data_IF_447490349311
#
_entry.id   IF_447490349311
#
_cell.length_a   1.000
_cell.length_b   1.000
_cell.length_c   1.000
_cell.angle_alpha   90.00
_cell.angle_beta   90.00
_cell.angle_gamma   90.00
#
_symmetry.space_group_name_H-M   'P 1'
#
loop_
_entity.id
_entity.type
_entity.pdbx_description
1 polymer ?
#
# COMPACT_ATOMS: atom_id res chain seq x y z
N UNK A 1 27.92 2.96 -20.66
CA UNK A 1 28.32 3.81 -19.05
C UNK A 1 29.25 4.40 -19.26
N UNK A 2 29.60 5.64 -18.91
CA UNK A 2 30.35 6.82 -18.50
C UNK A 2 31.15 6.41 -17.04
N UNK A 3 32.56 6.70 -17.01
CA UNK A 3 33.18 7.14 -16.18
C UNK A 3 32.57 8.27 -14.75
N UNK A 4 31.54 9.06 -15.20
CA UNK A 4 31.01 9.99 -14.08
C UNK A 4 30.05 9.01 -13.67
N UNK A 5 28.95 7.89 -14.14
CA UNK A 5 28.17 7.05 -13.25
C UNK A 5 28.67 6.20 -12.57
N UNK A 6 29.65 5.76 -12.93
CA UNK A 6 30.87 4.59 -12.00
C UNK A 6 31.23 5.54 -11.04
N UNK A 7 31.38 6.32 -11.05
CA UNK A 7 31.90 7.40 -9.71
C UNK A 7 30.60 7.83 -8.96
N UNK A 8 29.47 8.18 -9.40
CA UNK A 8 27.90 8.32 -9.08
C UNK A 8 27.76 7.32 -8.03
N UNK A 9 27.92 5.85 -8.68
CA UNK A 9 27.05 4.82 -7.53
C UNK A 9 27.10 4.58 -6.53
N UNK A 10 28.47 4.69 -5.98
CA UNK A 10 28.76 4.75 -4.95
C UNK A 10 28.03 5.26 -3.78
N UNK A 11 28.05 6.59 -3.97
CA UNK A 11 27.29 7.65 -3.46
C UNK A 11 25.81 7.29 -3.70
N UNK A 12 24.94 7.52 -4.99
CA UNK A 12 24.07 7.09 -5.31
C UNK A 12 23.28 6.08 -4.67
N UNK A 13 23.78 4.68 -4.76
CA UNK A 13 23.31 3.25 -3.89
C UNK A 13 23.01 3.26 -2.76
N UNK A 14 23.93 3.71 -1.40
CA UNK A 14 23.62 3.84 -0.33
C UNK A 14 22.35 4.93 0.03
N UNK A 15 22.54 6.12 -0.57
CA UNK A 15 21.65 7.06 -0.48
C UNK A 15 20.36 7.02 -0.97
N UNK A 16 20.03 5.93 -2.00
CA UNK A 16 18.71 5.54 -2.56
C UNK A 16 18.26 4.38 -1.45
N UNK A 17 19.56 3.23 -0.90
CA UNK A 17 18.71 2.54 -0.21
C UNK A 17 17.82 3.01 1.53
N UNK A 18 18.78 4.19 1.90
CA UNK A 18 18.16 4.71 3.09
C UNK A 18 16.78 5.52 2.10
N UNK A 19 16.67 6.34 1.27
CA UNK A 19 15.72 6.47 0.50
C UNK A 19 14.26 5.78 0.40
N UNK A 20 14.61 4.41 0.24
CA UNK A 20 14.07 3.44 0.00
C UNK A 20 13.23 3.12 1.25
N UNK A 21 14.27 3.01 2.69
CA UNK A 21 13.52 2.96 3.77
C UNK A 21 12.80 3.68 4.35
N UNK A 22 12.71 5.14 3.89
CA UNK A 22 11.52 6.16 3.95
C UNK A 22 10.35 5.76 2.92
N UNK A 23 10.35 5.05 2.11
CA UNK A 23 9.12 4.59 1.55
C UNK A 23 8.48 3.35 2.32
N UNK A 24 9.24 2.51 2.45
CA UNK A 24 9.09 1.97 3.59
C UNK A 24 8.25 2.18 4.89
N UNK A 25 8.70 2.93 5.25
CA UNK A 25 8.34 3.29 6.40
C UNK A 25 6.72 4.23 6.66
N UNK A 26 7.09 5.15 5.11
CA UNK A 26 5.67 5.35 4.77
C UNK A 26 4.68 4.52 4.85
N UNK A 27 4.54 3.51 3.86
CA UNK A 27 3.93 2.47 3.56
C UNK A 27 3.48 1.63 5.38
N UNK A 28 4.68 1.50 6.15
CA UNK A 28 4.25 1.54 7.18
C UNK A 28 3.16 2.09 8.23
N UNK A 29 3.32 3.26 7.84
CA UNK A 29 2.56 4.24 9.00
C UNK A 29 1.33 4.13 8.25
N UNK A 30 0.73 4.75 6.95
CA UNK A 30 -0.24 4.10 5.69
C UNK A 30 -0.80 2.82 6.39
N UNK A 31 -0.57 1.81 6.15
CA UNK A 31 -0.60 0.88 7.26
C UNK A 31 -1.14 0.53 8.62
N UNK A 32 -0.67 1.11 9.74
CA UNK A 32 -0.84 1.18 10.49
C UNK A 32 -1.83 1.79 10.73
N UNK A 33 -2.67 3.11 10.28
CA UNK A 33 -3.87 3.65 9.65
C UNK A 33 -4.99 2.82 8.87
N UNK A 34 -4.82 2.66 8.37
CA UNK A 34 -5.62 2.47 7.26
C UNK A 34 -5.80 0.63 7.41
N UNK A 35 -5.09 0.15 8.38
CA UNK A 35 -5.72 -1.58 8.75
C UNK A 35 -7.15 -1.63 9.49
N UNK A 36 -6.64 -0.95 10.79
CA UNK A 36 -8.17 -0.73 11.50
C UNK A 36 -8.95 -0.20 11.08
N UNK A 37 -8.92 1.32 10.47
CA UNK A 37 -9.63 1.46 9.65
C UNK A 37 -10.64 0.55 8.63
N UNK A 38 -10.10 -0.15 7.70
CA UNK A 38 -10.25 -0.83 6.94
C UNK A 38 -11.35 -2.01 7.54
N UNK A 39 -10.09 -2.82 8.44
CA UNK A 39 -10.95 -3.65 9.15
C UNK A 39 -12.11 -3.05 9.75
N UNK A 40 -12.36 -2.18 10.61
CA UNK A 40 -14.09 -1.60 11.05
C UNK A 40 -14.86 -0.98 10.04
N UNK A 41 -14.27 -0.87 8.79
CA UNK A 41 -15.40 -0.85 7.67
C UNK A 41 -16.17 -2.11 7.08
N UNK A 42 -15.14 -2.62 6.62
CA UNK A 42 -15.14 -3.75 6.31
C UNK A 42 -16.42 -4.69 7.34
N UNK A 43 -16.24 -5.07 8.99
CA UNK A 43 -16.54 -5.02 9.46
C UNK A 43 -18.69 -4.96 9.17
N UNK A 44 -18.57 -3.58 9.34
CA UNK A 44 -19.56 -2.46 9.65
C UNK A 44 -19.80 -2.87 7.86
N UNK A 45 -19.85 -3.04 6.79
CA UNK A 45 -20.03 -3.41 5.80
C UNK A 45 -20.43 -4.89 5.51
N UNK A 46 -20.28 -5.67 6.23
CA UNK A 46 -20.66 -6.98 6.13
C UNK A 46 -22.06 -7.07 6.49
N UNK A 47 -23.17 -7.83 5.65
CA UNK A 47 -24.40 -7.68 5.70
C UNK A 47 -25.13 -8.76 7.10
N UNK A 48 -26.00 -8.55 7.69
CA UNK A 48 -27.11 -10.11 8.65
C UNK A 48 -26.38 -11.30 8.18
N UNK A 49 -26.48 -11.95 8.39
CA UNK A 49 -26.77 -13.47 7.86
C UNK A 49 -28.43 -13.75 8.08
N UNK A 50 -28.59 -12.87 9.06
CA UNK A 50 -30.38 -13.42 9.12
C UNK A 50 -30.89 -11.31 9.28
N UNK A 51 -31.93 -10.76 7.88
CA UNK A 51 -31.89 -9.20 7.61
C UNK A 51 -33.26 -8.97 8.84
N UNK A 52 -33.91 -9.32 9.19
CA UNK A 52 -34.61 -9.70 10.03
C UNK A 52 -34.45 -9.32 11.80
N UNK A 53 -32.91 -9.50 12.18
CA UNK A 53 -32.43 -9.75 13.53
C UNK A 53 -31.72 -8.89 13.99
N UNK A 54 -31.46 -7.71 12.92
CA UNK A 54 -30.81 -5.92 13.27
C UNK A 54 -31.80 -5.01 13.60
N UNK A 55 -31.28 -4.64 14.49
CA UNK A 55 -31.51 -3.40 14.95
C UNK A 55 -31.08 -2.19 13.89
N UNK A 56 -32.33 -1.43 13.62
CA UNK A 56 -32.45 -0.48 12.26
C UNK A 56 -30.76 0.76 12.05
N UNK A 57 -30.12 1.11 13.21
CA UNK A 57 -29.33 1.76 13.61
C UNK A 57 -28.04 0.95 12.66
N UNK A 58 -27.86 -0.36 12.79
CA UNK A 58 -26.90 -1.44 12.49
C UNK A 58 -26.96 -1.21 10.55
N UNK A 59 -27.91 -1.53 10.56
CA UNK A 59 -28.23 -1.24 8.46
C UNK A 59 -28.22 0.21 8.14
N UNK A 60 -28.17 1.00 8.94
CA UNK A 60 -27.75 2.62 8.96
C UNK A 60 -26.35 2.78 8.61
N UNK A 61 -25.54 2.22 9.68
CA UNK A 61 -24.51 2.43 10.29
C UNK A 61 -23.59 1.16 8.94
N UNK A 62 -23.95 0.34 8.51
CA UNK A 62 -23.52 -0.06 7.30
C UNK A 62 -23.56 0.32 6.17
N UNK A 63 -24.58 1.40 5.27
CA UNK A 63 -24.90 2.04 4.61
C UNK A 63 -24.09 3.16 4.50
N UNK A 64 -23.86 3.41 5.66
CA UNK A 64 -23.06 5.09 5.99
C UNK A 64 -21.05 4.30 5.61
N UNK A 65 -20.51 3.42 6.52
CA UNK A 65 -19.59 2.43 6.11
C UNK A 65 -19.55 2.34 4.84
N UNK A 66 -20.48 1.75 3.76
CA UNK A 66 -20.30 1.67 2.31
C UNK A 66 -20.11 2.74 1.30
N UNK A 67 -20.65 3.79 1.95
CA UNK A 67 -20.21 5.14 1.53
C UNK A 67 -19.32 6.21 1.35
N UNK A 68 -18.83 5.33 3.05
CA UNK A 68 -17.26 6.28 3.28
C UNK A 68 -16.64 5.21 2.33
N UNK A 69 -16.74 3.75 2.44
CA UNK A 69 -15.74 3.00 1.53
C UNK A 69 -15.63 3.37 -0.10
N UNK A 70 -16.55 3.43 -0.80
CA UNK A 70 -16.99 4.13 -2.06
C UNK A 70 -16.23 5.55 -1.95
N UNK A 71 -15.90 6.45 -1.32
CA UNK A 71 -15.91 7.66 -1.47
C UNK A 71 -14.08 7.59 -1.25
N UNK A 72 -13.53 6.63 -0.44
CA UNK A 72 -12.10 6.45 -0.26
C UNK A 72 -11.58 5.65 -0.92
N UNK A 73 -12.21 5.09 -1.74
CA UNK A 73 -11.69 4.34 -3.32
C UNK A 73 -11.82 5.30 -4.83
N UNK A 74 -12.84 6.34 -4.77
CA UNK A 74 -13.09 7.07 -5.51
C UNK A 74 -11.79 8.25 -5.79
N UNK A 75 -11.42 8.51 -4.12
CA UNK A 75 -10.93 9.68 -4.28
C UNK A 75 -8.97 9.53 -4.39
N UNK A 76 -8.65 10.67 -5.71
CA UNK A 76 -7.35 9.88 -5.77
C UNK A 76 -6.29 10.34 -5.10
N UNK A 77 -5.40 9.47 -4.69
CA UNK A 77 -4.28 10.11 -3.69
C UNK A 77 -4.27 11.62 -3.76
N UNK A 78 -3.21 11.91 -4.83
CA UNK A 78 -2.89 13.29 -5.09
C UNK A 78 -4.09 14.75 -4.52
N UNK A 79 -4.91 14.44 -4.57
CA UNK A 79 -6.11 15.32 -4.66
C UNK A 79 -6.61 15.28 -2.89
N UNK A 80 -6.16 14.30 -2.36
CA UNK A 80 -6.19 13.70 -0.95
C UNK A 80 -5.19 14.74 -0.09
N UNK A 81 -3.68 14.31 -0.42
CA UNK A 81 -2.30 14.79 -0.11
C UNK A 81 -2.54 16.56 -0.49
N UNK A 82 -3.07 16.70 -1.82
CA UNK A 82 -3.36 18.29 -1.78
C UNK A 82 -4.53 18.54 -0.95
N UNK A 83 -5.33 18.73 -0.43
CA UNK A 83 -5.94 18.79 0.39
C UNK A 83 -5.46 18.99 2.33
N UNK A 84 -5.17 17.78 2.34
CA UNK A 84 -3.99 17.78 3.54
C UNK A 84 -3.06 18.55 3.73
N UNK A 85 -2.51 18.79 2.75
CA UNK A 85 -1.34 20.48 2.71
C UNK A 85 -2.21 21.59 2.69
N UNK A 86 -3.02 22.01 2.15
CA UNK A 86 -3.38 22.92 2.15
C UNK A 86 -4.82 23.81 2.33
N UNK A 87 -5.77 22.84 2.35
CA UNK A 87 -7.13 22.73 2.83
C UNK A 87 -7.45 22.83 4.22
N UNK A 88 -6.44 22.25 5.43
CA UNK A 88 -6.14 22.30 6.68
C UNK A 88 -5.80 23.59 7.19
N UNK A 89 -6.33 23.88 8.17
CA UNK A 89 -5.82 25.35 8.80
C UNK A 89 -4.91 25.44 9.59
N UNK A 90 -3.75 26.41 9.99
CA UNK A 90 -2.44 25.64 10.47
C UNK A 90 -2.10 24.95 12.06
N UNK A 91 -3.04 24.70 12.68
CA UNK A 91 -3.66 24.02 14.08
C UNK A 91 -3.76 22.38 13.68
N UNK A 92 -4.11 22.07 12.29
CA UNK A 92 -3.97 20.43 11.73
C UNK A 92 -3.25 20.44 10.83
N UNK A 93 -1.91 21.32 10.32
CA UNK A 93 -0.80 20.96 9.94
C UNK A 93 -0.54 20.02 9.88
N UNK A 94 0.05 19.07 8.72
CA UNK A 94 0.52 17.77 8.78
C UNK A 94 2.15 18.19 7.33
N UNK A 95 2.76 16.93 8.10
CA UNK A 95 4.15 17.28 7.23
C UNK A 95 4.11 16.28 5.72
N UNK A 96 5.11 16.83 5.10
CA UNK A 96 4.39 16.46 3.71
C UNK A 96 4.32 14.25 3.80
N UNK A 97 5.28 14.05 4.59
CA UNK A 97 5.22 12.56 4.78
C UNK A 97 4.26 12.51 5.20
N UNK A 98 3.43 13.41 6.33
CA UNK A 98 2.40 12.60 7.00
C UNK A 98 1.52 12.51 5.99
N UNK A 99 1.25 13.33 5.32
CA UNK A 99 0.12 13.67 4.03
C UNK A 99 0.19 12.62 2.98
N UNK A 100 1.47 12.14 2.72
CA UNK A 100 1.35 10.68 2.25
C UNK A 100 0.96 9.48 2.93
N UNK A 101 1.63 9.55 3.79
CA UNK A 101 1.06 7.84 4.89
C UNK A 101 -0.34 8.40 4.82
N UNK A 102 -1.41 9.65 4.82
CA UNK A 102 -3.08 9.26 5.41
C UNK A 102 -3.52 9.10 3.83
N UNK A 103 -2.74 10.01 2.76
CA UNK A 103 -3.57 9.49 1.97
C UNK A 103 -3.51 7.75 1.05
N UNK A 104 -2.25 7.29 1.72
CA UNK A 104 -2.33 5.74 1.38
C UNK A 104 -3.00 5.01 2.49
N UNK A 105 -3.16 5.72 3.40
CA UNK A 105 -4.11 5.11 4.41
C UNK A 105 -5.32 4.96 3.97
N UNK A 106 -6.07 5.95 3.04
CA UNK A 106 -7.32 6.15 2.92
C UNK A 106 -7.32 4.84 1.73
N UNK A 107 -6.42 4.51 0.93
CA UNK A 107 -6.46 3.71 0.12
C UNK A 107 -6.39 2.18 0.56
N UNK A 108 -5.51 2.26 1.71
CA UNK A 108 -5.57 0.67 2.46
C UNK A 108 -6.53 0.09 2.87
N UNK A 109 -7.46 1.23 3.87
CA UNK A 109 -8.62 1.14 4.61
C UNK A 109 -9.90 0.97 3.34
N UNK A 110 -10.30 1.49 2.26
CA UNK A 110 -10.88 0.71 1.21
C UNK A 110 -10.53 -0.49 0.86
N UNK A 111 -8.86 -0.61 0.50
CA UNK A 111 -8.84 -2.09 -0.07
C UNK A 111 -8.87 -2.98 1.00
N UNK A 112 -9.20 -3.05 1.91
CA UNK A 112 -9.19 -3.92 3.04
C UNK A 112 -10.22 -4.07 3.64
N UNK A 113 -11.28 -2.71 3.39
CA UNK A 113 -12.70 -3.31 3.63
C UNK A 113 -13.28 -4.02 2.67
N UNK A 114 -12.90 -3.80 1.61
CA UNK A 114 -13.42 -5.23 0.11
C UNK A 114 -12.88 -6.27 0.37
N UNK A 115 -11.62 -6.04 0.74
CA UNK A 115 -10.80 -8.05 1.13
C UNK A 115 -11.53 -8.58 2.32
N UNK A 116 -12.27 -7.61 3.36
CA UNK A 116 -12.50 -8.49 4.28
C UNK A 116 -13.70 -8.65 4.32
N UNK A 117 -14.56 -7.90 3.67
CA UNK A 117 -16.05 -8.47 3.21
C UNK A 117 -16.06 -9.26 2.44
N UNK A 118 -15.34 -9.54 1.58
CA UNK A 118 -15.14 -10.70 0.45
C UNK A 118 -14.73 -12.00 1.71
N UNK A 119 -14.09 -11.53 2.30
CA UNK A 119 -13.52 -13.37 3.07
C UNK A 119 -14.46 -13.52 4.47
N UNK A 120 -15.61 -12.91 4.55
CA UNK A 120 -16.71 -12.95 5.54
C UNK A 120 -17.96 -13.42 4.97
N UNK A 121 -17.75 -12.73 3.48
CA UNK A 121 -18.88 -13.67 2.75
C UNK A 121 -18.45 -15.26 2.24
N UNK A 122 -17.23 -15.36 1.65
CA UNK A 122 -16.98 -16.96 1.87
C UNK A 122 -16.85 -17.72 2.86
N UNK A 123 -16.28 -16.95 3.67
CA UNK A 123 -15.95 -18.08 5.20
C UNK A 123 -17.65 -18.21 6.10
N UNK A 124 -18.68 -17.46 5.35
CA UNK A 124 -19.81 -17.96 6.30
C UNK A 124 -20.79 -18.99 4.85
N UNK A 125 -20.10 -18.76 3.60
CA UNK A 125 -20.44 -19.47 2.51
C UNK A 125 -19.56 -21.11 2.83
N UNK A 126 -19.14 -21.80 4.10
CA UNK A 126 -18.32 -22.49 4.23
C UNK A 126 -17.11 -22.37 3.10
N UNK A 127 -16.05 -21.25 3.09
CA UNK A 127 -14.85 -21.73 2.33
C UNK A 127 -13.68 -21.28 3.60
N UNK A 128 -12.72 -22.46 3.39
CA UNK A 128 -11.67 -21.96 4.76
C UNK A 128 -10.44 -21.51 4.00
N UNK A 129 -10.56 -20.82 2.75
CA UNK A 129 -9.48 -20.02 2.40
C UNK A 129 -9.43 -18.55 2.40
N UNK A 130 -10.53 -18.17 2.75
CA UNK A 130 -10.51 -16.32 2.75
C UNK A 130 -9.45 -15.95 4.25
N UNK A 131 -9.18 -16.34 4.86
CA UNK A 131 -8.46 -15.63 6.19
C UNK A 131 -6.75 -16.06 5.37
N UNK A 132 -6.31 -16.73 4.67
CA UNK A 132 -5.27 -17.17 4.27
C UNK A 132 -4.82 -15.70 2.62
N UNK A 133 -5.82 -15.61 2.26
CA UNK A 133 -6.21 -14.99 1.16
C UNK A 133 -6.27 -13.39 1.73
N UNK A 134 -6.87 -13.07 2.50
CA UNK A 134 -6.96 -11.79 3.13
C UNK A 134 -5.70 -11.37 4.01
N UNK A 135 -4.95 -12.01 4.83
CA UNK A 135 -3.42 -11.83 5.00
C UNK A 135 -2.70 -11.57 3.59
N UNK A 136 -2.51 -12.40 2.70
CA UNK A 136 -1.94 -11.84 1.92
C UNK A 136 -2.26 -10.93 1.01
N UNK A 137 -3.28 -10.47 1.05
CA UNK A 137 -3.91 -9.52 0.55
C UNK A 137 -3.22 -8.02 1.17
N UNK A 138 -3.45 -8.09 2.84
CA UNK A 138 -2.69 -7.03 3.89
C UNK A 138 -1.04 -6.78 3.21
N UNK A 139 -0.19 -8.36 3.06
CA UNK A 139 0.95 -8.16 2.37
C UNK A 139 0.90 -7.27 0.77
N UNK A 140 -0.01 -7.75 -0.01
CA UNK A 140 -0.32 -6.85 -1.45
C UNK A 140 -0.16 -5.37 -1.24
N UNK A 141 -1.47 -5.12 -0.52
CA UNK A 141 -1.44 -4.08 -0.67
C UNK A 141 -0.44 -2.71 0.35
N UNK A 142 0.28 -3.28 1.03
CA UNK A 142 1.57 -2.65 1.93
C UNK A 142 2.87 -2.73 0.62
N UNK A 143 3.18 -3.55 0.01
CA UNK A 143 4.04 -3.41 -1.21
C UNK A 143 3.13 -2.36 -2.17
N UNK A 144 2.00 -2.25 -2.59
CA UNK A 144 1.38 -1.51 -3.79
C UNK A 144 1.58 0.29 -2.88
N UNK A 145 1.84 0.16 -1.68
CA UNK A 145 1.68 1.41 -1.16
C UNK A 145 3.47 1.79 -0.91
N UNK A 146 4.13 1.08 -0.92
CA UNK A 146 5.94 1.16 -1.36
C UNK A 146 5.83 1.66 -2.26
N UNK A 147 5.68 1.08 -3.47
CA UNK A 147 5.66 1.56 -4.52
C UNK A 147 4.85 3.35 -4.89
N UNK A 148 3.80 3.74 -4.14
CA UNK A 148 2.81 4.35 -4.29
C UNK A 148 3.34 5.60 -4.12
N UNK A 149 3.92 5.34 -2.70
CA UNK A 149 4.82 7.09 -2.09
C UNK A 149 5.69 7.41 -2.86
N UNK A 150 6.52 6.78 -3.51
CA UNK A 150 6.93 7.78 -4.45
C UNK A 150 6.21 9.14 -5.43
N UNK A 151 4.83 9.21 -5.29
CA UNK A 151 3.93 10.69 -5.61
C UNK A 151 4.63 11.70 -4.61
N UNK A 152 5.44 11.11 -3.18
CA UNK A 152 5.87 12.02 -2.29
C UNK A 152 6.49 12.71 -2.61
N UNK A 153 7.53 12.36 -3.36
CA UNK A 153 8.94 13.64 -3.94
C UNK A 153 8.10 14.47 -4.75
N UNK A 154 6.85 14.96 -5.36
CA UNK A 154 6.32 16.26 -6.26
C UNK A 154 5.79 17.00 -4.95
N UNK A 155 5.60 16.75 -3.32
CA UNK A 155 5.62 17.51 -2.43
C UNK A 155 6.54 17.47 -1.70
N UNK A 156 8.06 17.20 -1.67
CA UNK A 156 9.04 17.42 -1.49
C UNK A 156 9.60 16.46 -0.29
N UNK A 157 8.84 15.08 -0.26
CA UNK A 157 9.26 14.22 0.58
C UNK A 157 10.72 13.51 -0.35
N UNK A 158 11.76 13.30 0.31
CA UNK A 158 13.29 12.55 0.27
C UNK A 158 12.70 11.48 0.39
N UNK A 159 12.67 10.86 -0.81
CA UNK A 159 12.38 9.57 -0.82
C UNK A 159 12.87 9.14 -1.87
N UNK A 160 13.05 7.51 -2.67
CA UNK A 160 13.45 7.26 -3.74
C UNK A 160 13.64 7.71 -4.65
N UNK A 161 12.19 7.88 -4.97
CA UNK A 161 12.12 8.77 -6.87
C UNK A 161 12.69 10.41 -6.35
N UNK A 162 12.61 10.72 -5.01
CA UNK A 162 13.64 12.59 -4.96
C UNK A 162 14.60 12.16 -5.20
N UNK A 163 15.44 11.04 -4.68
CA UNK A 163 16.64 10.59 -4.79
C UNK A 163 17.35 10.46 -5.98
N UNK A 164 16.38 9.14 -6.87
CA UNK A 164 17.03 9.57 -8.30
C UNK A 164 16.80 10.67 -9.32
N UNK A 165 15.88 11.35 -8.79
CA UNK A 165 15.12 12.67 -9.50
C UNK A 165 17.02 13.67 -9.71
N UNK A 166 17.11 13.84 -8.27
CA UNK A 166 18.16 14.65 -8.22
C UNK A 166 19.73 13.86 -8.31
N UNK A 167 19.55 12.49 -8.89
CA UNK A 167 20.53 12.13 -9.16
C UNK A 167 21.04 11.87 -10.74
N UNK A 168 19.88 12.18 -11.40
CA UNK A 168 19.75 12.18 -12.84
C UNK A 168 20.36 13.58 -13.57
N UNK A 169 19.69 14.46 -12.39
CA UNK A 169 19.69 15.99 -12.51
C UNK A 169 21.78 16.01 -12.64
N UNK A 170 22.22 15.39 -11.80
CA UNK A 170 23.44 15.50 -11.91
C UNK A 170 24.67 15.07 -13.02
N UNK A 171 23.83 13.79 -13.74
CA UNK A 171 24.19 12.89 -14.91
C UNK A 171 24.49 14.30 -16.30
N UNK A 172 25.83 14.42 -17.06
CA UNK A 172 26.22 15.01 -17.91
C UNK A 172 25.31 14.68 -19.17
N UNK A 173 25.41 13.30 -19.43
CA UNK A 173 24.82 12.07 -20.64
C UNK A 173 23.57 11.76 -20.75
N UNK A 174 22.91 11.60 -21.73
CA UNK A 174 21.39 11.47 -21.65
C UNK A 174 21.61 9.44 -21.23
N UNK A 175 22.82 9.22 -21.92
CA UNK A 175 22.81 7.38 -21.97
C UNK A 175 23.10 6.94 -20.45
N UNK A 176 23.30 7.94 -19.74
CA UNK A 176 23.71 7.75 -17.91
C UNK A 176 22.56 7.86 -17.68
N UNK A 177 21.84 8.73 -17.57
CA UNK A 177 20.60 9.22 -17.64
C UNK A 177 19.37 7.62 -17.22
N UNK A 178 19.50 7.34 -18.60
CA UNK A 178 18.81 6.02 -18.74
C UNK A 178 19.34 4.48 -18.37
N UNK A 179 20.62 4.52 -18.13
CA UNK A 179 21.40 3.39 -17.57
C UNK A 179 20.98 3.43 -15.78
N UNK A 180 20.94 4.60 -15.47
CA UNK A 180 20.35 4.68 -13.57
C UNK A 180 19.00 4.66 -13.42
N UNK A 181 17.86 5.22 -14.02
CA UNK A 181 16.51 5.11 -14.46
C UNK A 181 16.26 3.42 -14.63
N UNK A 182 17.48 2.73 -15.35
CA UNK A 182 17.21 0.97 -15.58
C UNK A 182 17.86 0.65 -14.09
N UNK A 183 18.41 1.17 -14.06
CA UNK A 183 18.85 0.22 -12.60
C UNK A 183 17.81 0.35 -11.31
N UNK A 184 17.55 1.51 -11.56
CA UNK A 184 16.09 1.66 -10.20
C UNK A 184 15.26 0.91 -10.48
N UNK A 185 14.54 1.06 -11.58
CA UNK A 185 13.53 0.32 -12.60
C UNK A 185 13.81 -1.43 -12.05
N UNK A 186 14.91 -1.67 -12.04
CA UNK A 186 15.28 -2.77 -11.95
C UNK A 186 15.30 -3.69 -10.55
N UNK A 187 15.59 -2.34 -9.79
CA UNK A 187 15.48 -2.46 -8.31
C UNK A 187 13.94 -2.91 -7.90
N UNK A 188 12.89 -1.81 -8.40
CA UNK A 188 11.67 -2.30 -7.91
C UNK A 188 10.98 -3.58 -8.66
N UNK A 189 11.40 -3.49 -10.20
CA UNK A 189 10.95 -4.77 -10.17
C UNK A 189 11.28 -6.30 -9.41
N UNK A 190 12.50 -6.12 -8.85
CA UNK A 190 13.29 -7.33 -7.92
C UNK A 190 12.67 -7.37 -6.87
N UNK A 191 12.00 -5.84 -6.10
CA UNK A 191 11.32 -5.98 -4.74
C UNK A 191 10.19 -6.50 -5.10
N UNK A 192 9.15 -6.35 -5.92
CA UNK A 192 8.04 -6.85 -6.43
C UNK A 192 7.86 -8.37 -6.84
N UNK A 193 9.08 -8.79 -7.00
CA UNK A 193 9.04 -10.16 -7.96
C UNK A 193 9.27 -11.20 -6.56
N UNK A 194 10.32 -10.30 -5.72
CA UNK A 194 10.60 -11.07 -4.50
C UNK A 194 9.28 -11.55 -4.03
N UNK A 195 8.56 -10.18 -3.41
CA UNK A 195 6.93 -10.09 -2.85
C UNK A 195 5.88 -11.22 -3.24
N UNK A 196 5.93 -11.31 -4.59
CA UNK A 196 5.38 -12.59 -5.49
C UNK A 196 5.98 -14.03 -5.24
N UNK A 197 6.47 -13.86 -4.96
CA UNK A 197 7.58 -14.93 -4.55
C UNK A 197 7.18 -15.35 -3.67
N UNK A 198 7.24 -14.51 -2.41
CA UNK A 198 7.34 -15.09 -0.89
C UNK A 198 5.71 -15.00 -1.07
N UNK A 199 4.87 -14.96 -1.25
CA UNK A 199 3.69 -14.79 -1.20
C UNK A 199 3.06 -16.48 -2.06
N UNK A 200 3.63 -16.43 -2.63
CA UNK A 200 3.37 -17.59 -3.70
C UNK A 200 4.13 -19.25 -3.17
N UNK A 201 5.10 -18.81 -2.26
CA UNK A 201 5.66 -19.65 -1.10
C UNK A 201 4.61 -20.03 -0.11
N UNK A 202 4.84 -18.59 0.81
CA UNK A 202 3.60 -19.18 1.73
C UNK A 202 2.22 -19.59 1.35
N UNK A 203 1.33 -19.49 0.17
CA UNK A 203 0.24 -20.11 -0.32
C UNK A 203 0.72 -21.68 -0.24
N UNK A 204 1.75 -22.14 -0.98
CA UNK A 204 1.97 -23.50 -1.52
C UNK A 204 2.46 -24.03 -0.25
N UNK A 205 2.93 -23.96 0.93
CA UNK A 205 3.00 -24.32 2.31
C UNK A 205 2.37 -24.72 2.61
N UNK A 206 1.07 -23.65 2.85
CA UNK A 206 -0.35 -23.94 3.35
C UNK A 206 -1.05 -24.89 2.39
N UNK A 207 -1.14 -25.25 1.46
CA UNK A 207 -1.72 -26.06 0.74
C UNK A 207 -1.23 -27.58 0.79
N UNK A 208 -0.13 -27.48 1.38
CA UNK A 208 1.36 -28.71 1.50
C UNK A 208 0.30 -29.42 2.55
N UNK A 209 0.47 -28.37 3.67
CA UNK A 209 0.13 -28.99 5.46
C UNK A 209 -1.77 -29.19 5.51
N UNK A 210 -2.70 -28.41 4.85
CA UNK A 210 -3.65 -28.77 4.56
C UNK A 210 -4.27 -30.18 3.72
N UNK A 211 -3.49 -29.87 2.79
CA UNK A 211 -3.60 -31.70 2.02
C UNK A 211 -3.05 -32.50 3.03
N UNK A 212 -2.09 -32.33 4.17
CA UNK A 212 -1.58 -33.44 4.69
C UNK A 212 -2.75 -33.85 5.96
N UNK A 213 -3.48 -32.62 6.34
CA UNK A 213 -4.81 -33.40 7.34
C UNK A 213 -6.01 -33.72 6.64
N UNK A 214 -5.86 -33.93 5.55
CA UNK A 214 -7.61 -34.32 4.44
C UNK A 214 -7.27 -36.06 4.10
N UNK A 215 -6.07 -36.63 4.38
CA UNK A 215 -5.98 -38.00 4.31
C UNK A 215 -5.43 -38.84 5.52
N UNK A 216 -6.55 -38.61 6.30
CA UNK A 216 -6.43 -39.47 7.58
C UNK A 216 -6.20 -40.98 7.73
#
# INVERSE_FOLDING_TARGET
>A
MTQALLQALPVFVPTFGRALLVNLEIAAHALAIGLPAGLALGWLCCPPAAPAAWPGWRRLNGRVAAGVVALLRAAPAFVVMYVLLHALSARWAVSAQAAVALALAAYCAAFLADHLLATLVDHRAGARGGVLLFALGVVRVYFVMVLSSGFGAAIGVTEATAVTLRALERLPTFGDRLWLLAGVVLVFIALRQAVQAAIHAVRWLVERRAGWLANP
#
